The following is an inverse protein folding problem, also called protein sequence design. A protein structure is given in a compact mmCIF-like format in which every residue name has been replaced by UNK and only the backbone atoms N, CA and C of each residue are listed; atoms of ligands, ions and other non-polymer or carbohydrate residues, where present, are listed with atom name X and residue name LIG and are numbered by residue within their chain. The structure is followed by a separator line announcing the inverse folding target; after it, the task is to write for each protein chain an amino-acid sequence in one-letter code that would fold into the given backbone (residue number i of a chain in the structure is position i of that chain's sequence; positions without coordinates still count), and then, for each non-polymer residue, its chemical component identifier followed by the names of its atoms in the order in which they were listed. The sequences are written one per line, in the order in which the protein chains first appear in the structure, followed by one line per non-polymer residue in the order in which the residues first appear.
data_IF_349031666904
#
_entry.id   IF_349031666904
#
_cell.length_a   1.000
_cell.length_b   1.000
_cell.length_c   1.000
_cell.angle_alpha   90.00
_cell.angle_beta   90.00
_cell.angle_gamma   90.00
#
_symmetry.space_group_name_H-M   'P 1'
#
loop_
_entity.id
_entity.type
_entity.pdbx_description
1 polymer ?
#
# COMPACT_ATOMS: atom_id res chain seq x y z
N UNK A 1 -5.84 -2.78 22.10
CA UNK A 1 -6.18 -2.23 20.68
C UNK A 1 -6.26 -0.93 20.91
N UNK A 2 -4.39 0.21 20.09
CA UNK A 2 -4.54 1.62 20.59
C UNK A 2 -5.45 2.09 19.05
N UNK A 3 -6.35 3.05 19.35
CA UNK A 3 -7.41 4.13 18.45
C UNK A 3 -6.49 4.61 17.02
N UNK A 4 -4.91 4.36 17.51
CA UNK A 4 -4.19 4.81 15.98
C UNK A 4 -4.00 3.95 14.90
N UNK A 5 -3.69 2.63 15.59
CA UNK A 5 -4.07 1.46 14.84
C UNK A 5 -5.33 1.16 13.71
N UNK A 6 -5.96 1.16 14.04
CA UNK A 6 -6.99 1.48 13.67
C UNK A 6 -7.34 2.51 12.06
N UNK A 7 -7.02 3.38 12.05
CA UNK A 7 -7.00 4.45 11.30
C UNK A 7 -5.68 3.87 9.53
N UNK A 8 -7.08 3.88 8.66
CA UNK A 8 -6.87 3.36 7.86
C UNK A 8 -5.73 4.12 6.76
N UNK A 9 -5.79 5.66 7.03
CA UNK A 9 -5.27 6.50 6.68
C UNK A 9 -4.74 7.53 7.52
N UNK A 10 -3.17 7.89 7.98
CA UNK A 10 -2.79 8.60 8.35
C UNK A 10 -2.89 9.93 7.78
N UNK A 11 -3.55 10.89 7.88
CA UNK A 11 -3.70 11.77 6.76
C UNK A 11 -2.80 13.45 7.35
N UNK A 12 -2.59 13.51 8.91
CA UNK A 12 -1.27 14.03 9.20
C UNK A 12 -0.19 13.71 8.50
N UNK A 13 0.04 12.55 8.99
CA UNK A 13 1.64 12.15 8.30
C UNK A 13 1.70 12.19 6.99
N UNK A 14 0.94 12.11 5.97
CA UNK A 14 0.62 12.06 4.73
C UNK A 14 0.76 13.30 4.43
N UNK A 15 0.25 14.63 5.18
CA UNK A 15 -0.23 15.80 5.03
C UNK A 15 0.99 16.78 5.29
N UNK A 16 2.09 15.99 6.56
CA UNK A 16 3.82 16.90 6.78
C UNK A 16 4.29 16.84 5.92
N UNK A 17 4.45 15.82 4.98
CA UNK A 17 5.12 15.34 3.89
C UNK A 17 5.23 16.01 2.74
N UNK A 18 4.30 16.81 2.40
CA UNK A 18 3.32 17.55 1.41
C UNK A 18 3.51 19.25 1.73
N UNK A 19 4.32 19.64 3.16
CA UNK A 19 3.96 20.56 3.85
C UNK A 19 3.02 21.33 3.95
N UNK A 20 2.32 20.73 4.49
CA UNK A 20 0.31 20.75 4.84
C UNK A 20 -0.36 21.18 3.40
N UNK A 21 0.16 20.87 2.35
CA UNK A 21 -0.54 21.24 0.98
C UNK A 21 -1.53 20.81 0.93
N UNK A 22 -2.72 20.40 0.82
CA UNK A 22 -3.79 19.83 1.50
C UNK A 22 -4.63 19.51 -0.12
N UNK A 23 -4.45 20.23 -0.93
CA UNK A 23 -4.89 20.27 -2.32
C UNK A 23 -3.72 19.13 -3.15
N UNK A 24 -2.82 19.32 -2.84
CA UNK A 24 -1.63 18.27 -4.00
C UNK A 24 -1.99 16.88 -3.25
N UNK A 25 -2.16 16.87 -1.74
CA UNK A 25 -2.62 15.38 -0.90
C UNK A 25 -3.26 14.74 -1.46
N UNK A 26 -4.82 15.90 -1.61
CA UNK A 26 -6.07 14.97 -2.49
C UNK A 26 -5.69 14.90 -3.57
N UNK A 27 -4.74 14.93 -4.21
CA UNK A 27 -4.36 15.01 -6.07
C UNK A 27 -3.37 13.66 -6.11
N UNK A 28 -2.99 13.40 -5.08
CA UNK A 28 -1.99 12.40 -4.61
C UNK A 28 -2.84 11.34 -4.42
N UNK A 29 -3.74 11.33 -3.62
CA UNK A 29 -4.58 10.44 -2.87
C UNK A 29 -5.63 9.78 -4.53
N UNK A 30 -5.99 10.78 -5.25
CA UNK A 30 -6.73 10.51 -6.34
C UNK A 30 -5.97 9.50 -7.41
N UNK A 31 -4.40 10.10 -7.72
CA UNK A 31 -3.84 9.61 -8.50
C UNK A 31 -3.36 7.91 -8.24
N UNK A 32 -3.03 7.80 -6.86
CA UNK A 32 -2.70 6.62 -5.96
C UNK A 32 -3.93 5.62 -6.09
N UNK A 33 -5.26 6.06 -5.94
CA UNK A 33 -6.34 5.23 -6.02
C UNK A 33 -6.68 5.09 -7.47
N UNK A 34 -6.26 5.66 -8.74
CA UNK A 34 -6.63 5.46 -10.14
C UNK A 34 -5.53 4.38 -10.33
N UNK A 35 -4.05 4.82 -10.17
CA UNK A 35 -2.67 3.90 -10.81
C UNK A 35 -3.29 2.40 -9.60
N UNK A 36 -3.45 1.95 -8.77
CA UNK A 36 -3.36 0.76 -7.74
C UNK A 36 -4.46 0.10 -8.08
N UNK A 37 -5.80 0.61 -8.02
CA UNK A 37 -7.19 0.12 -8.11
C UNK A 37 -7.21 -1.01 -8.60
N UNK A 38 -6.56 -1.96 -9.69
CA UNK A 38 -6.55 -2.82 -9.82
C UNK A 38 -4.74 -3.96 -9.14
N UNK A 39 -4.25 -3.27 -8.71
CA UNK A 39 -2.94 -3.95 -7.87
C UNK A 39 -3.27 -5.63 -6.93
N UNK A 40 -4.47 -4.69 -6.45
CA UNK A 40 -4.78 -6.22 -5.48
C UNK A 40 -5.19 -7.39 -6.46
N UNK A 41 -6.03 -7.20 -7.75
CA UNK A 41 -6.54 -7.69 -8.56
C UNK A 41 -5.51 -8.70 -9.43
N UNK A 42 -4.46 -7.61 -9.80
CA UNK A 42 -3.41 -8.04 -10.50
C UNK A 42 -2.45 -9.10 -9.96
N UNK A 43 -1.90 -9.04 -8.19
CA UNK A 43 -1.04 -9.64 -7.43
C UNK A 43 -2.00 -10.95 -7.20
N UNK A 44 -3.27 -10.83 -7.29
CA UNK A 44 -3.92 -12.23 -6.75
C UNK A 44 -4.16 -12.98 -8.19
N UNK A 45 -4.09 -12.67 -9.09
CA UNK A 45 -3.71 -13.24 -10.92
C UNK A 45 -2.46 -13.85 -11.03
N UNK A 46 -1.37 -13.02 -10.26
CA UNK A 46 0.11 -13.34 -10.81
C UNK A 46 0.02 -14.61 -9.42
N UNK A 47 -0.47 -14.76 -8.16
CA UNK A 47 -0.33 -16.20 -7.54
C UNK A 47 -1.15 -17.19 -8.18
N UNK A 48 -2.41 -16.97 -8.76
CA UNK A 48 -3.00 -18.00 -9.21
C UNK A 48 -2.28 -18.38 -10.37
N UNK A 49 -1.49 -17.32 -11.06
CA UNK A 49 -0.75 -18.57 -12.06
C UNK A 49 0.78 -18.64 -11.58
N UNK A 50 0.82 -19.09 -11.05
CA UNK A 50 2.41 -19.49 -9.61
C UNK A 50 3.51 -18.20 -10.04
N UNK A 51 3.00 -17.48 -10.45
CA UNK A 51 3.94 -16.00 -10.35
C UNK A 51 4.08 -15.68 -9.04
N UNK A 52 4.84 -15.98 -7.91
CA UNK A 52 4.82 -15.20 -6.69
C UNK A 52 6.09 -14.38 -6.90
N UNK A 53 6.85 -14.35 -7.54
CA UNK A 53 7.98 -12.96 -7.79
C UNK A 53 6.92 -11.95 -8.17
N UNK A 54 6.57 -12.16 -9.37
CA UNK A 54 5.34 -11.61 -9.99
C UNK A 54 4.08 -10.41 -8.88
N UNK A 55 3.16 -11.12 -8.02
CA UNK A 55 3.09 -10.78 -6.99
C UNK A 55 3.50 -9.93 -6.06
N UNK A 56 4.54 -10.40 -5.56
CA UNK A 56 5.54 -9.97 -4.55
C UNK A 56 6.16 -8.20 -5.16
N UNK A 57 6.13 -8.41 -6.55
CA UNK A 57 6.83 -7.18 -6.83
C UNK A 57 5.46 -6.37 -6.70
N UNK A 58 4.40 -6.44 -7.14
CA UNK A 58 2.87 -5.59 -7.41
C UNK A 58 2.93 -5.41 -5.83
N UNK A 59 2.75 -6.20 -4.78
CA UNK A 59 2.53 -6.04 -3.71
C UNK A 59 3.59 -4.63 -2.83
N UNK A 60 4.86 -5.38 -3.39
CA UNK A 60 5.89 -4.18 -2.78
C UNK A 60 5.67 -2.66 -3.11
N UNK A 61 5.48 -3.01 -4.79
CA UNK A 61 5.29 -1.46 -5.41
C UNK A 61 4.26 -0.56 -4.44
N UNK A 62 2.85 -1.26 -4.05
CA UNK A 62 1.75 -0.89 -3.72
C UNK A 62 1.88 -0.22 -2.29
N UNK A 63 3.12 -1.26 -1.47
CA UNK A 63 3.49 -0.55 -0.31
C UNK A 63 4.09 0.40 -0.12
N UNK A 64 4.77 0.72 -0.91
CA UNK A 64 6.05 2.04 -0.89
C UNK A 64 4.93 3.27 -1.43
N UNK A 65 4.05 2.62 -2.03
CA UNK A 65 2.80 4.12 -2.57
C UNK A 65 2.01 4.18 -1.77
N UNK A 66 1.75 3.36 -0.73
CA UNK A 66 0.97 3.45 0.16
C UNK A 66 1.23 4.34 1.58
N UNK A 67 2.75 3.93 1.38
CA UNK A 67 3.97 4.54 2.66
C UNK A 67 3.49 6.34 2.37
N UNK A 68 3.91 6.62 1.40
CA UNK A 68 3.98 7.62 0.95
C UNK A 68 2.76 9.16 1.50
N UNK A 69 1.55 8.14 1.06
CA UNK A 69 0.30 8.50 1.28
C UNK A 69 0.13 8.81 2.45
N UNK A 70 0.74 7.80 3.62
CA UNK A 70 0.25 7.50 5.10
C UNK A 70 -1.08 6.41 5.19
N UNK A 71 -1.00 5.65 3.86
CA UNK A 71 -2.14 4.60 4.26
C UNK A 71 -1.39 3.27 4.95
N UNK A 72 -1.49 3.57 6.05
CA UNK A 72 -0.93 2.30 7.36
C UNK A 72 -1.04 1.17 7.49
N UNK A 73 -2.63 0.85 6.79
CA UNK A 73 -3.06 -0.40 6.45
C UNK A 73 -2.93 -1.50 5.43
N UNK A 74 -2.96 -0.67 4.46
CA UNK A 74 -2.18 -0.70 3.32
C UNK A 74 -0.61 -1.14 3.51
N UNK A 75 -0.40 -0.63 3.85
CA UNK A 75 1.52 -0.75 4.20
C UNK A 75 1.62 -1.98 4.95
N UNK A 76 0.86 -2.16 6.38
CA UNK A 76 0.93 -3.69 7.33
C UNK A 76 0.79 -4.61 6.44
N UNK A 77 -0.82 -4.72 5.52
CA UNK A 77 -1.27 -5.70 4.80
C UNK A 77 -0.05 -6.28 3.67
N UNK A 78 -0.09 -5.26 2.73
CA UNK A 78 1.31 -5.65 2.27
C UNK A 78 2.74 -6.66 2.53
N UNK A 79 2.99 -5.75 4.04
CA UNK A 79 4.19 -5.99 4.61
C UNK A 79 3.76 -7.52 5.27
N UNK A 80 2.71 -7.89 5.68
CA UNK A 80 2.78 -9.14 6.00
C UNK A 80 2.78 -10.38 4.69
N UNK A 81 1.50 -9.87 3.76
CA UNK A 81 2.25 -10.55 1.97
C UNK A 81 3.70 -10.92 1.94
N UNK A 82 4.45 -10.21 1.90
CA UNK A 82 6.22 -9.94 2.02
C UNK A 82 6.69 -10.87 2.58
N UNK A 83 6.33 -11.34 4.02
CA UNK A 83 7.04 -11.61 4.88
C UNK A 83 6.43 -13.24 4.95
N UNK A 84 5.13 -13.40 4.28
CA UNK A 84 4.38 -14.87 4.11
C UNK A 84 5.19 -15.15 2.74
N UNK A 85 5.48 -14.73 2.10
CA UNK A 85 6.22 -14.67 0.74
C UNK A 85 7.78 -15.41 0.71
N UNK A 86 8.38 -15.18 2.11
CA UNK A 86 10.10 -15.81 2.22
C UNK A 86 10.45 -16.22 3.09
N UNK A 87 9.47 -17.19 3.05
CA UNK A 87 9.71 -18.89 4.18
C UNK A 87 9.29 -19.56 3.38
N UNK A 88 9.85 -20.50 2.18
CA UNK A 88 9.92 -22.08 2.46
C UNK A 88 11.10 -22.57 3.41
N UNK A 89 10.87 -23.51 4.58
CA UNK A 89 11.78 -24.22 4.89
C UNK A 89 13.06 -24.79 3.85
#
# INVERSE_FOLDING_TARGET
MNPADDEVLHVAAGLHRLMGDYTLYLNILRSFRQRYRHAAAEAGTALASGDRDGALRIVHTLKGAAGMIGAQQVVRLAGALEASGGDAP
#
